data_IF_023338005003
#
_entry.id   IF_023338005003
#
_cell.length_a   1.000
_cell.length_b   1.000
_cell.length_c   1.000
_cell.angle_alpha   90.00
_cell.angle_beta   90.00
_cell.angle_gamma   90.00
#
_symmetry.space_group_name_H-M   'P 1'
#
loop_
_entity.id
_entity.type
_entity.pdbx_description
1 polymer ?
#
# COMPACT_ATOMS: atom_id res chain seq x y z
N UNK A 1 13.65 -7.22 -27.39
CA UNK A 1 13.49 -6.02 -27.54
C UNK A 1 14.35 -5.85 -26.26
N UNK A 2 14.78 -4.92 -25.94
CA UNK A 2 16.10 -4.60 -25.72
C UNK A 2 16.03 -4.50 -24.33
N UNK A 3 17.08 -4.28 -23.38
CA UNK A 3 17.52 -4.55 -22.04
C UNK A 3 17.37 -3.50 -21.91
N UNK A 4 16.38 -3.00 -21.05
CA UNK A 4 16.23 -1.66 -20.50
C UNK A 4 17.17 -1.22 -18.88
N UNK A 5 17.38 -2.39 -18.41
CA UNK A 5 18.16 -2.13 -17.12
C UNK A 5 19.38 -1.37 -16.71
N UNK A 6 20.10 -1.57 -17.95
CA UNK A 6 21.41 -0.72 -17.69
C UNK A 6 21.06 0.97 -17.51
N UNK A 7 19.72 0.96 -18.37
CA UNK A 7 19.38 2.55 -18.36
C UNK A 7 18.78 3.15 -17.69
N UNK A 8 17.79 2.14 -16.56
CA UNK A 8 17.01 2.42 -15.38
C UNK A 8 18.19 2.23 -14.15
N UNK A 9 18.92 1.95 -14.24
CA UNK A 9 20.30 1.65 -12.88
C UNK A 9 20.83 3.24 -13.08
N UNK A 10 21.65 3.26 -14.92
CA UNK A 10 21.77 4.35 -15.06
C UNK A 10 21.35 5.81 -13.96
N UNK A 11 19.54 6.14 -14.36
CA UNK A 11 19.06 7.08 -14.22
C UNK A 11 18.72 6.97 -12.43
N UNK A 12 18.72 6.25 -11.83
CA UNK A 12 18.82 5.88 -10.56
C UNK A 12 20.08 6.11 -9.76
N UNK A 13 20.96 5.72 -10.61
CA UNK A 13 22.22 6.07 -9.87
C UNK A 13 22.35 7.75 -9.82
N UNK A 14 21.98 8.32 -10.92
CA UNK A 14 22.45 9.95 -11.41
C UNK A 14 21.44 10.67 -10.70
N UNK A 15 20.26 10.31 -10.74
CA UNK A 15 18.41 11.02 -9.21
C UNK A 15 18.47 10.23 -8.39
N UNK A 16 19.12 10.21 -6.82
CA UNK A 16 18.93 9.73 -6.06
C UNK A 16 17.06 9.93 -5.33
N UNK A 17 16.90 8.20 -5.25
CA UNK A 17 15.33 8.22 -5.33
C UNK A 17 14.94 6.97 -4.29
N UNK A 18 14.14 6.51 -3.88
CA UNK A 18 13.25 8.61 -3.09
C UNK A 18 14.09 9.32 -3.27
N UNK A 19 13.45 10.49 -2.05
CA UNK A 19 14.27 11.48 -1.64
C UNK A 19 15.57 10.95 -0.53
N UNK A 20 16.49 10.87 -0.24
CA UNK A 20 17.25 10.50 0.89
C UNK A 20 17.04 11.12 2.35
N UNK A 21 16.17 10.43 2.84
CA UNK A 21 16.24 10.70 4.62
C UNK A 21 17.32 10.84 5.11
N UNK A 22 17.91 11.69 5.70
CA UNK A 22 19.07 11.90 6.98
C UNK A 22 19.35 11.09 8.52
N UNK A 23 17.98 10.91 8.60
CA UNK A 23 17.84 10.51 9.75
C UNK A 23 16.67 9.46 10.23
N UNK A 24 16.67 8.24 9.78
CA UNK A 24 15.51 7.48 9.85
C UNK A 24 14.41 7.49 11.00
N UNK A 25 15.74 7.20 12.62
CA UNK A 25 15.02 7.16 13.63
C UNK A 25 14.00 8.48 14.16
N UNK A 26 14.74 9.51 13.22
CA UNK A 26 13.93 10.90 14.19
C UNK A 26 12.95 10.78 12.98
N UNK A 27 12.67 10.50 11.82
CA UNK A 27 11.98 10.74 10.72
C UNK A 27 10.63 9.96 11.14
N UNK A 28 10.77 8.13 12.09
CA UNK A 28 10.33 7.52 12.22
C UNK A 28 9.40 8.28 13.46
N UNK A 29 9.89 8.80 14.41
CA UNK A 29 9.93 9.10 15.76
C UNK A 29 8.64 10.63 15.16
N UNK A 30 8.76 11.12 14.05
CA UNK A 30 8.03 12.41 13.83
C UNK A 30 6.78 12.00 12.55
N UNK A 31 6.71 10.85 13.01
CA UNK A 31 5.59 10.31 11.95
C UNK A 31 5.86 9.56 10.35
N UNK A 32 6.75 9.89 9.99
CA UNK A 32 7.37 9.01 8.94
C UNK A 32 6.94 7.43 9.03
N UNK A 33 6.36 6.70 7.93
CA UNK A 33 5.77 5.48 7.98
C UNK A 33 5.87 4.69 6.23
N UNK A 34 5.60 3.57 6.39
CA UNK A 34 6.25 2.87 4.89
C UNK A 34 4.35 2.27 4.57
N UNK A 35 3.82 2.59 3.53
CA UNK A 35 2.49 2.39 3.65
C UNK A 35 2.57 0.47 3.85
N UNK A 36 3.52 -0.09 3.24
CA UNK A 36 4.04 -1.66 3.46
C UNK A 36 4.66 -1.82 5.02
N UNK A 37 4.50 -1.06 5.74
CA UNK A 37 4.99 -1.56 7.20
C UNK A 37 4.13 -2.94 7.63
N UNK A 38 4.95 -3.84 7.83
CA UNK A 38 4.66 -4.86 8.56
C UNK A 38 3.30 -5.16 9.80
N UNK A 39 4.09 -3.78 10.97
CA UNK A 39 3.60 -3.51 11.89
C UNK A 39 2.10 -2.60 11.45
N UNK A 40 1.66 -2.64 10.33
CA UNK A 40 0.15 -1.81 9.88
C UNK A 40 -0.34 -3.10 9.37
N UNK A 41 0.30 -3.59 8.45
CA UNK A 41 -0.68 -5.08 7.37
C UNK A 41 -0.24 -6.15 8.14
N UNK A 42 0.10 -6.85 9.44
CA UNK A 42 -0.18 -7.81 9.43
C UNK A 42 -1.22 -8.84 9.29
N UNK A 43 -2.65 -8.20 10.13
CA UNK A 43 -3.68 -8.99 9.86
C UNK A 43 -4.10 -9.38 8.76
N UNK A 44 -3.61 -8.31 7.52
CA UNK A 44 -3.77 -8.81 6.47
C UNK A 44 -2.83 -9.85 5.85
N UNK A 45 -1.17 -10.14 6.08
CA UNK A 45 -0.69 -11.12 5.79
C UNK A 45 -0.46 -12.49 6.48
N UNK A 46 -1.13 -12.59 7.54
CA UNK A 46 -1.11 -13.69 8.98
C UNK A 46 -1.39 -13.34 9.70
N UNK A 47 -3.11 -13.38 9.64
CA UNK A 47 -4.59 -13.36 10.33
C UNK A 47 -4.39 -14.47 11.71
N UNK A 48 -3.76 -16.09 11.48
CA UNK A 48 -3.66 -16.63 12.37
C UNK A 48 -2.78 -16.25 12.95
N UNK A 49 -1.56 -15.11 12.87
CA UNK A 49 -0.54 -15.20 13.75
C UNK A 49 0.92 -15.51 12.84
N UNK A 50 1.87 -15.02 13.20
CA UNK A 50 3.18 -15.06 12.19
C UNK A 50 4.49 -14.69 13.42
N UNK A 51 5.39 -15.20 14.13
CA UNK A 51 5.99 -14.66 14.39
C UNK A 51 7.16 -13.44 13.85
N UNK A 52 7.25 -12.49 14.05
CA UNK A 52 8.14 -11.33 14.12
C UNK A 52 9.68 -11.88 13.93
N UNK A 53 10.26 -12.48 15.31
CA UNK A 53 11.59 -12.65 15.56
C UNK A 53 11.70 -13.97 14.39
N UNK A 54 13.06 -13.48 14.02
CA UNK A 54 14.15 -14.01 12.41
C UNK A 54 12.80 -14.06 11.43
N UNK A 55 12.12 -13.15 11.51
CA UNK A 55 11.26 -13.18 9.84
C UNK A 55 12.39 -12.47 9.11
N UNK A 56 12.40 -13.30 7.73
CA UNK A 56 13.19 -13.12 6.72
C UNK A 56 12.57 -11.93 5.54
N UNK A 57 12.77 -10.77 5.57
CA UNK A 57 12.44 -9.57 4.68
C UNK A 57 13.25 -9.41 3.50
N UNK A 58 12.56 -9.24 2.43
CA UNK A 58 13.01 -8.89 1.27
C UNK A 58 13.09 -7.75 0.30
N UNK A 59 13.61 -6.85 0.60
CA UNK A 59 13.08 -5.48 0.18
C UNK A 59 13.85 -4.98 -1.58
N UNK A 60 12.86 -5.63 -2.72
CA UNK A 60 13.42 -5.85 -3.61
C UNK A 60 13.23 -4.25 -4.69
N UNK A 61 14.47 -3.54 -4.66
CA UNK A 61 14.83 -2.01 -5.03
C UNK A 61 14.01 -1.59 -4.38
N UNK A 62 15.40 -0.87 -3.42
CA UNK A 62 14.75 -0.51 -1.85
C UNK A 62 15.11 0.77 -1.91
N UNK A 63 15.39 1.32 -3.38
CA UNK A 63 15.77 3.07 -3.16
C UNK A 63 16.86 3.38 -1.77
N UNK A 64 16.94 4.65 -1.67
CA UNK A 64 17.25 5.03 -0.77
C UNK A 64 17.13 4.89 0.88
N UNK A 65 15.76 4.58 1.06
CA UNK A 65 15.50 4.55 1.90
C UNK A 65 14.81 3.14 2.48
N UNK A 66 14.26 2.58 2.15
CA UNK A 66 13.21 1.65 2.25
C UNK A 66 13.46 0.03 3.24
N UNK A 67 14.51 0.41 3.25
CA UNK A 67 15.71 -1.21 3.56
C UNK A 67 15.83 -0.65 5.05
N UNK A 68 16.61 0.47 4.83
CA UNK A 68 16.73 1.35 6.47
C UNK A 68 15.63 1.22 7.20
N UNK A 69 14.29 1.78 6.45
CA UNK A 69 13.13 2.09 7.19
C UNK A 69 12.73 0.74 7.97
N UNK A 70 12.73 -0.76 6.80
CA UNK A 70 11.97 -1.91 7.55
C UNK A 70 13.07 -2.53 8.94
N UNK A 71 14.56 -2.21 8.43
CA UNK A 71 15.67 -2.64 9.48
C UNK A 71 15.11 -1.75 11.12
N UNK A 72 14.69 -0.85 10.78
CA UNK A 72 14.72 0.30 11.83
C UNK A 72 13.58 -0.60 12.54
N UNK A 73 12.01 -0.34 11.91
CA UNK A 73 10.81 -0.72 12.78
C UNK A 73 10.51 -2.24 12.86
N UNK A 74 11.41 -3.25 12.36
CA UNK A 74 11.66 -4.68 12.81
C UNK A 74 12.98 -5.36 12.85
N UNK A 75 13.70 -4.87 14.33
CA UNK A 75 15.12 -5.19 14.69
C UNK A 75 14.89 -6.52 15.13
N UNK A 76 14.15 -7.35 14.94
CA UNK A 76 14.25 -8.73 15.07
C UNK A 76 14.13 -9.79 14.12
N UNK A 77 14.02 -8.89 12.79
CA UNK A 77 13.82 -9.62 11.51
C UNK A 77 15.07 -9.71 10.55
N UNK A 78 15.23 -10.28 10.05
CA UNK A 78 16.24 -10.34 9.21
C UNK A 78 16.19 -9.92 7.56
N UNK A 79 16.81 -8.30 7.38
CA UNK A 79 16.57 -7.91 6.41
C UNK A 79 17.36 -7.99 5.41
N UNK A 80 17.26 -7.91 3.84
CA UNK A 80 18.06 -7.90 2.74
C UNK A 80 17.67 -7.08 1.81
N UNK A 81 18.22 -6.03 1.55
CA UNK A 81 17.85 -4.64 0.81
C UNK A 81 18.44 -5.23 -0.56
N UNK A 82 17.99 -5.14 -2.01
CA UNK A 82 18.55 -5.14 -3.16
C UNK A 82 18.59 -3.75 -3.85
N UNK A 83 19.05 -3.37 -4.93
CA UNK A 83 19.11 -2.45 -5.49
C UNK A 83 19.90 -2.25 -6.77
N UNK A 84 19.71 -1.67 -7.93
CA UNK A 84 20.37 -1.84 -9.16
C UNK A 84 21.37 -0.56 -8.69
N UNK A 85 21.24 0.87 -8.15
CA UNK A 85 21.86 1.67 -7.79
C UNK A 85 22.87 1.77 -6.64
N UNK A 86 23.78 2.23 -6.82
CA UNK A 86 25.12 1.85 -6.14
C UNK A 86 24.53 3.39 -5.10
N UNK A 87 24.31 4.45 -5.70
CA UNK A 87 23.90 5.54 -5.05
C UNK A 87 23.03 5.23 -3.53
N UNK A 88 22.07 4.80 -3.93
CA UNK A 88 20.54 3.90 -3.39
C UNK A 88 21.05 3.34 -1.96
N UNK A 89 22.28 2.53 -2.82
CA UNK A 89 22.80 1.79 -1.57
C UNK A 89 23.70 2.43 -0.49
N UNK A 90 23.99 3.24 -1.10
CA UNK A 90 25.42 3.91 -0.21
C UNK A 90 24.91 4.55 0.76
N UNK A 91 23.42 5.23 0.62
CA UNK A 91 22.75 6.27 1.13
C UNK A 91 21.92 5.09 2.19
N UNK A 92 21.45 3.89 2.01
CA UNK A 92 21.03 2.65 2.76
C UNK A 92 22.26 2.65 4.00
N UNK A 93 23.42 1.89 3.25
CA UNK A 93 24.51 1.62 3.86
C UNK A 93 24.94 3.04 4.89
N UNK A 94 24.67 4.06 4.29
CA UNK A 94 24.59 5.23 5.43
C UNK A 94 23.73 4.95 6.64
N UNK A 95 22.36 4.96 6.32
CA UNK A 95 21.43 4.94 7.54
C UNK A 95 21.77 3.32 8.10
N UNK A 96 22.54 2.32 7.81
CA UNK A 96 22.93 1.25 8.65
C UNK A 96 23.70 1.55 9.55
N UNK A 97 24.80 1.98 8.64
CA UNK A 97 26.03 2.66 9.77
C UNK A 97 25.57 3.26 11.26
N UNK A 98 24.63 4.40 10.47
CA UNK A 98 24.29 5.80 11.82
C UNK A 98 23.49 5.38 12.37
N UNK A 99 22.41 3.71 12.20
CA UNK A 99 21.56 4.15 13.29
C UNK A 99 21.42 2.42 13.95
N UNK A 100 23.33 1.79 13.91
CA UNK A 100 23.36 0.67 14.23
C UNK A 100 22.25 -0.82 13.99
N UNK A 101 22.06 -0.88 12.76
CA UNK A 101 21.09 -1.48 11.82
C UNK A 101 21.88 -3.09 11.09
N UNK A 102 22.34 -3.72 12.46
CA UNK A 102 23.14 -4.85 12.52
C UNK A 102 22.43 -6.21 11.56
N UNK A 103 20.79 -5.52 11.50
CA UNK A 103 19.50 -6.69 11.05
C UNK A 103 19.97 -6.64 9.89
N UNK A 104 20.51 -5.44 9.35
CA UNK A 104 20.44 -4.98 7.58
C UNK A 104 21.42 -6.00 6.63
N UNK A 105 21.56 -6.50 5.65
CA UNK A 105 22.24 -6.66 4.41
C UNK A 105 21.55 -5.66 3.28
N UNK A 106 22.88 -5.48 2.46
CA UNK A 106 22.55 -4.35 1.58
C UNK A 106 23.37 -5.37 0.36
N UNK A 107 22.70 -5.72 -0.68
CA UNK A 107 23.48 -6.29 -2.38
C UNK A 107 23.19 -5.40 -3.61
N UNK A 108 24.35 -4.82 -3.90
CA UNK A 108 23.89 -4.47 -5.94
C UNK A 108 23.34 -5.93 -6.36
N UNK A 109 22.05 -5.66 -6.92
CA UNK A 109 21.71 -6.69 -7.35
C UNK A 109 20.58 -6.82 -8.66
N UNK A 110 19.90 -7.07 -9.75
CA UNK A 110 19.42 -7.10 -10.82
C UNK A 110 18.39 -8.25 -9.94
N UNK A 111 17.02 -8.00 -9.90
CA UNK A 111 15.80 -8.62 -8.97
C UNK A 111 15.55 -10.00 -10.11
N UNK A 112 15.64 -10.07 -11.21
CA UNK A 112 15.84 -10.83 -12.13
C UNK A 112 17.15 -11.76 -11.94
N UNK A 113 17.76 -11.72 -11.17
CA UNK A 113 18.99 -12.55 -10.80
C UNK A 113 18.55 -13.57 -8.83
N UNK A 114 17.32 -13.10 -8.67
CA UNK A 114 17.16 -13.78 -7.51
C UNK A 114 16.88 -14.98 -7.07
N UNK A 115 17.30 -16.00 -8.45
CA UNK A 115 17.11 -17.63 -7.93
C UNK A 115 18.54 -17.99 -7.53
N UNK A 116 19.70 -16.43 -7.81
CA UNK A 116 20.49 -16.96 -7.20
C UNK A 116 20.75 -16.66 -6.06
N UNK A 117 19.59 -16.67 -5.08
CA UNK A 117 19.43 -16.64 -3.56
C UNK A 117 19.07 -17.53 -2.84
N UNK A 118 20.03 -18.32 -1.75
CA UNK A 118 19.51 -20.02 -1.20
C UNK A 118 17.50 -19.21 -0.59
N UNK A 119 18.08 -18.58 -0.06
CA UNK A 119 16.81 -17.89 1.00
C UNK A 119 15.56 -17.80 0.41
N UNK A 120 14.41 -18.13 1.42
CA UNK A 120 13.16 -18.07 1.10
C UNK A 120 12.63 -16.55 2.22
N UNK A 121 11.82 -15.97 1.91
CA UNK A 121 11.59 -14.63 2.51
C UNK A 121 10.08 -15.37 2.84
N UNK A 122 9.71 -14.63 3.93
CA UNK A 122 8.67 -14.74 4.85
C UNK A 122 7.46 -13.09 4.15
N UNK A 123 8.26 -12.03 3.79
CA UNK A 123 8.06 -11.03 3.20
C UNK A 123 8.49 -10.30 2.02
N UNK A 124 7.89 -9.72 0.87
CA UNK A 124 8.96 -9.39 -0.10
C UNK A 124 8.09 -7.94 -0.61
N UNK A 125 8.85 -6.24 -0.14
CA UNK A 125 8.58 -5.37 -0.21
C UNK A 125 9.10 -5.23 -2.07
N UNK A 126 7.98 -4.71 -2.87
CA UNK A 126 8.99 -4.34 -4.26
C UNK A 126 7.65 -3.35 -4.88
N UNK A 127 7.91 -2.10 -4.72
CA UNK A 127 7.73 -0.63 -4.80
C UNK A 127 8.23 0.39 -5.77
N UNK A 128 7.56 0.40 -7.00
CA UNK A 128 7.87 1.13 -7.87
C UNK A 128 9.24 0.58 -8.77
N UNK A 129 9.30 -1.12 -9.20
CA UNK A 129 10.21 -1.36 -9.69
C UNK A 129 9.57 -2.23 -11.00
N UNK A 130 8.43 -3.64 -10.60
CA UNK A 130 8.11 -4.34 -11.69
C UNK A 130 7.51 -3.79 -13.42
N UNK A 131 7.04 -2.29 -12.86
CA UNK A 131 6.27 -1.68 -14.34
C UNK A 131 7.38 -0.67 -14.67
N UNK A 132 8.84 -0.95 -14.47
CA UNK A 132 10.18 -0.48 -15.20
C UNK A 132 10.62 -1.22 -16.03
N UNK A 133 10.47 -2.87 -15.78
CA UNK A 133 11.14 -3.96 -16.42
C UNK A 133 10.49 -3.83 -17.96
N UNK A 134 11.34 -4.36 -18.94
CA UNK A 134 10.83 -4.96 -19.86
C UNK A 134 9.93 -5.98 -20.02
N UNK A 135 10.44 -7.36 -18.99
CA UNK A 135 9.34 -7.90 -18.64
C UNK A 135 8.61 -8.02 -17.41
N UNK A 136 8.02 -7.36 -17.03
CA UNK A 136 7.36 -7.35 -15.81
C UNK A 136 7.01 -8.65 -14.73
N UNK A 137 6.57 -9.22 -15.32
CA UNK A 137 6.09 -11.44 -15.40
C UNK A 137 7.29 -11.82 -15.20
N UNK A 138 8.12 -11.48 -15.48
CA UNK A 138 9.64 -12.14 -15.62
C UNK A 138 9.95 -12.11 -14.35
N UNK A 139 9.98 -10.54 -13.80
CA UNK A 139 10.24 -9.57 -12.30
C UNK A 139 9.41 -10.37 -11.25
N UNK A 140 8.03 -10.49 -11.70
CA UNK A 140 7.11 -10.71 -10.89
C UNK A 140 7.25 -12.60 -10.28
N UNK A 141 7.32 -13.49 -11.36
CA UNK A 141 8.53 -14.83 -11.35
C UNK A 141 9.54 -15.18 -10.16
N UNK A 142 10.15 -13.79 -10.53
CA UNK A 142 11.79 -14.23 -9.69
C UNK A 142 11.53 -13.70 -8.32
N UNK A 143 10.63 -12.91 -8.04
CA UNK A 143 9.80 -12.76 -6.90
C UNK A 143 9.43 -13.99 -5.82
N UNK A 144 8.54 -14.79 -6.82
CA UNK A 144 7.68 -15.70 -6.25
C UNK A 144 8.67 -16.88 -6.11
N UNK A 145 9.28 -16.60 -6.98
CA UNK A 145 11.14 -18.12 -6.88
C UNK A 145 11.88 -17.89 -5.55
N UNK A 146 11.39 -16.91 -4.56
CA UNK A 146 12.10 -16.85 -3.78
C UNK A 146 10.97 -16.45 -2.58
N UNK A 147 9.74 -16.81 -2.86
CA UNK A 147 9.07 -16.23 -1.54
C UNK A 147 8.70 -17.70 -0.68
N UNK A 148 8.36 -17.56 0.77
CA UNK A 148 7.97 -18.83 1.53
C UNK A 148 6.79 -19.24 1.14
N UNK A 149 6.47 -20.41 1.55
CA UNK A 149 5.04 -20.92 1.35
C UNK A 149 3.78 -20.04 1.67
N UNK A 150 4.19 -19.73 3.23
CA UNK A 150 3.41 -19.02 3.62
C UNK A 150 3.80 -17.21 3.61
N UNK A 151 4.46 -16.92 3.06
CA UNK A 151 5.45 -15.39 2.47
C UNK A 151 3.90 -14.80 1.78
N UNK A 152 3.94 -13.31 1.91
CA UNK A 152 2.97 -12.27 1.46
C UNK A 152 4.11 -11.07 0.46
N UNK A 153 3.92 -10.86 -0.09
CA UNK A 153 4.62 -9.90 -1.13
C UNK A 153 3.98 -8.36 -0.93
N UNK A 154 4.14 -7.42 -0.59
CA UNK A 154 3.53 -5.82 -1.15
C UNK A 154 4.28 -5.80 -2.14
N UNK A 155 2.81 -5.26 -3.24
CA UNK A 155 3.57 -5.03 -4.63
C UNK A 155 3.21 -3.43 -5.30
N UNK A 156 3.51 -2.71 -4.99
CA UNK A 156 3.23 -1.47 -5.65
C UNK A 156 3.50 -1.20 -7.16
N UNK A 157 2.35 -0.97 -8.07
CA UNK A 157 2.73 -0.24 -9.79
C UNK A 157 1.55 0.79 -9.40
N UNK A 158 2.13 1.65 -11.00
CA UNK A 158 1.14 2.70 -11.56
C UNK A 158 0.25 2.43 -11.65
N UNK A 159 -1.12 3.31 -11.20
CA UNK A 159 -2.45 2.94 -11.76
C UNK A 159 -2.79 3.84 -12.98
N UNK A 160 -3.37 3.20 -13.91
CA UNK A 160 -4.04 4.10 -15.08
C UNK A 160 -4.05 5.54 -15.44
N UNK A 161 -5.68 5.76 -15.13
CA UNK A 161 -5.85 6.48 -15.25
C UNK A 161 -5.96 7.71 -14.47
N UNK A 162 -5.43 7.96 -13.19
CA UNK A 162 -4.55 9.18 -12.94
C UNK A 162 -3.27 9.93 -13.34
N UNK A 163 -2.41 8.68 -13.87
CA UNK A 163 -1.22 9.02 -14.69
C UNK A 163 -1.82 9.21 -16.42
N UNK A 164 -2.55 9.34 -16.81
CA UNK A 164 -3.08 9.42 -18.31
C UNK A 164 -2.49 10.89 -18.74
N UNK A 165 -2.08 11.69 -17.84
CA UNK A 165 -1.91 13.15 -18.41
C UNK A 165 -0.08 13.29 -18.46
N UNK A 166 0.39 12.06 -17.12
CA UNK A 166 1.52 11.81 -17.34
C UNK A 166 2.43 11.11 -18.51
N UNK A 167 1.64 10.28 -19.12
CA UNK A 167 1.81 9.64 -19.97
C UNK A 167 1.75 10.56 -21.59
N UNK A 168 1.03 11.11 -21.75
CA UNK A 168 1.09 12.11 -22.60
C UNK A 168 2.24 13.36 -22.77
N UNK A 169 2.18 13.83 -21.01
CA UNK A 169 3.43 14.74 -21.45
C UNK A 169 4.85 14.17 -21.56
N UNK A 170 5.05 12.36 -20.66
CA UNK A 170 6.20 11.55 -21.09
C UNK A 170 6.27 11.95 -22.72
N UNK A 171 5.74 11.05 -23.49
CA UNK A 171 5.18 11.12 -24.67
C UNK A 171 5.74 12.29 -25.39
N UNK A 172 5.40 13.52 -25.60
CA UNK A 172 5.91 15.00 -25.60
C UNK A 172 7.14 15.10 -25.64
N UNK A 173 7.81 14.84 -24.24
CA UNK A 173 9.27 14.84 -23.98
C UNK A 173 10.15 14.12 -24.57
N UNK A 174 9.80 12.87 -24.80
CA UNK A 174 10.43 11.84 -26.12
C UNK A 174 10.32 12.74 -27.26
N UNK A 175 9.49 13.06 -27.77
CA UNK A 175 9.37 13.92 -29.31
C UNK A 175 10.44 15.19 -29.15
N UNK A 176 10.18 15.88 -28.05
CA UNK A 176 11.58 16.80 -27.98
C UNK A 176 12.57 16.61 -27.56
N UNK A 177 13.13 15.34 -27.32
CA UNK A 177 14.73 14.61 -27.54
C UNK A 177 14.80 14.79 -26.18
N UNK A 178 14.11 14.83 -25.46
CA UNK A 178 14.57 14.86 -23.68
C UNK A 178 15.20 13.28 -22.90
N UNK A 179 15.64 12.80 -23.82
CA UNK A 179 15.98 11.15 -23.48
C UNK A 179 17.47 11.18 -22.35
N UNK A 180 17.88 12.53 -22.26
CA UNK A 180 19.23 12.31 -21.67
C UNK A 180 19.10 13.15 -20.51
N UNK A 181 18.44 13.25 -20.00
CA UNK A 181 17.72 13.94 -18.70
C UNK A 181 18.60 15.03 -18.06
N UNK A 182 19.25 16.02 -18.87
CA UNK A 182 20.12 17.03 -18.83
C UNK A 182 19.08 17.85 -17.99
N UNK A 183 19.99 18.79 -17.34
CA UNK A 183 19.55 19.76 -16.59
C UNK A 183 18.81 21.05 -17.16
N UNK A 184 18.50 20.88 -19.12
CA UNK A 184 17.85 21.54 -19.68
C UNK A 184 16.78 20.95 -19.79
N UNK A 185 16.67 19.68 -20.20
CA UNK A 185 15.24 18.89 -19.71
C UNK A 185 14.48 18.35 -19.02
N UNK A 186 15.29 19.16 -17.55
CA UNK A 186 14.65 19.03 -16.52
C UNK A 186 13.71 20.63 -15.74
N UNK A 187 14.38 21.60 -16.88
CA UNK A 187 14.00 22.97 -17.07
C UNK A 187 12.90 23.19 -17.41
N UNK A 188 12.99 22.36 -18.60
CA UNK A 188 11.95 22.43 -19.81
C UNK A 188 10.70 21.63 -19.35
N UNK A 189 10.85 20.46 -18.60
CA UNK A 189 9.45 19.64 -17.51
C UNK A 189 9.41 20.82 -16.82
N UNK A 190 10.08 21.36 -15.96
CA UNK A 190 9.23 22.44 -15.03
C UNK A 190 8.38 23.55 -15.52
N UNK A 191 8.75 24.20 -16.56
CA UNK A 191 8.74 25.00 -17.02
C UNK A 191 7.21 24.81 -18.21
N UNK A 192 7.35 23.47 -18.88
CA UNK A 192 5.67 22.94 -19.36
C UNK A 192 4.88 22.91 -18.07
N UNK A 193 5.20 22.39 -17.58
CA UNK A 193 3.96 21.73 -15.79
C UNK A 193 3.47 23.10 -15.53
N UNK A 194 4.52 24.25 -15.51
CA UNK A 194 3.45 25.50 -15.24
C UNK A 194 2.88 26.10 -16.49
N UNK A 195 3.31 26.26 -17.70
CA UNK A 195 2.54 26.30 -18.66
C UNK A 195 1.34 25.85 -19.25
N UNK A 196 1.74 24.05 -18.76
CA UNK A 196 -0.14 23.75 -19.89
C UNK A 196 -0.64 23.56 -19.30
N UNK A 197 -1.75 24.09 -19.84
CA UNK A 197 -3.54 24.03 -19.51
C UNK A 197 -3.94 23.09 -18.68
N UNK A 198 -4.74 24.35 -17.60
CA UNK A 198 -5.01 23.87 -16.16
C UNK A 198 -6.37 22.79 -16.15
N UNK A 199 -6.78 22.86 -17.33
CA UNK A 199 -7.90 21.95 -17.79
C UNK A 199 -6.91 20.38 -17.79
N UNK A 200 -5.39 20.16 -18.31
CA UNK A 200 -4.99 19.37 -18.48
C UNK A 200 -4.91 18.15 -17.83
N UNK A 201 -5.05 16.62 -17.87
CA UNK A 201 -5.24 15.76 -17.26
C UNK A 201 -4.38 15.46 -16.27
N UNK A 202 -2.66 16.18 -16.87
CA UNK A 202 -1.83 15.92 -15.54
C UNK A 202 -2.37 16.64 -14.38
N UNK A 203 -2.98 17.92 -14.24
CA UNK A 203 -3.41 18.49 -13.20
C UNK A 203 -4.13 17.60 -12.24
N UNK A 204 -4.65 16.39 -11.81
CA UNK A 204 -5.02 15.68 -11.46
C UNK A 204 -4.21 14.81 -10.80
N UNK A 205 -3.12 14.46 -11.32
CA UNK A 205 -1.93 13.67 -10.76
C UNK A 205 -0.98 15.11 -9.79
N UNK A 206 -0.66 16.02 -10.20
CA UNK A 206 -0.05 16.64 -9.91
C UNK A 206 -0.37 17.35 -8.50
N UNK A 207 -2.06 17.27 -8.02
CA UNK A 207 -2.82 17.82 -6.81
C UNK A 207 -1.86 16.64 -5.32
N UNK A 208 -1.45 15.27 -6.18
CA UNK A 208 -1.92 13.90 -4.72
C UNK A 208 -0.33 13.60 -5.08
N UNK A 209 0.30 13.58 -6.03
CA UNK A 209 1.88 13.30 -6.13
C UNK A 209 2.86 14.24 -5.59
N UNK A 210 3.30 14.14 -4.24
CA UNK A 210 4.47 14.59 -3.68
C UNK A 210 5.86 14.44 -3.98
N UNK A 211 5.72 13.18 -5.04
CA UNK A 211 7.23 12.82 -5.45
C UNK A 211 7.83 14.08 -6.42
N UNK A 212 6.48 14.72 -7.27
CA UNK A 212 6.94 16.03 -7.85
C UNK A 212 7.65 16.98 -7.87
N UNK A 213 7.66 17.30 -6.49
CA UNK A 213 8.21 18.50 -5.47
C UNK A 213 9.29 18.57 -5.62
N UNK A 214 10.07 17.61 -6.08
CA UNK A 214 12.08 17.83 -6.14
C UNK A 214 12.26 16.69 -7.70
N UNK A 215 13.42 17.28 -7.79
CA UNK A 215 14.16 16.81 -9.37
C UNK A 215 14.27 15.37 -9.96
N UNK A 216 14.70 14.93 -8.69
CA UNK A 216 14.37 13.51 -9.03
C UNK A 216 13.16 12.86 -9.16
N UNK A 217 12.07 13.25 -8.71
CA UNK A 217 10.91 12.55 -8.88
C UNK A 217 9.92 12.88 -10.09
N UNK A 218 10.23 14.60 -10.65
CA UNK A 218 10.48 14.80 -11.66
C UNK A 218 10.79 13.85 -13.03
N UNK A 219 12.06 13.69 -12.79
CA UNK A 219 13.31 12.52 -13.84
C UNK A 219 12.07 11.29 -13.74
N UNK A 220 12.17 11.03 -12.39
CA UNK A 220 11.18 9.03 -12.33
C UNK A 220 9.87 9.53 -12.84
N UNK A 221 8.96 10.72 -12.94
CA UNK A 221 7.78 10.37 -13.08
C UNK A 221 8.03 10.78 -14.95
N UNK A 222 8.80 12.10 -15.48
CA UNK A 222 8.11 12.57 -16.92
C UNK A 222 9.20 12.27 -17.72
N UNK A 223 10.25 12.10 -17.55
CA UNK A 223 11.59 11.54 -17.91
C UNK A 223 11.94 9.76 -17.93
N UNK A 224 11.36 9.10 -17.34
CA UNK A 224 11.35 7.63 -17.35
C UNK A 224 11.81 7.05 -18.70
N UNK A 225 12.99 6.15 -18.61
CA UNK A 225 13.30 5.84 -20.05
C UNK A 225 12.17 4.68 -20.27
N UNK A 226 11.80 3.88 -19.45
CA UNK A 226 10.29 2.93 -19.47
C UNK A 226 9.43 2.69 -18.11
N UNK A 227 8.66 2.97 -18.39
CA UNK A 227 7.18 2.79 -17.31
C UNK A 227 6.16 2.04 -18.02
N UNK A 228 4.86 1.40 -17.40
CA UNK A 228 3.44 0.84 -17.50
C UNK A 228 3.25 1.55 -16.53
N UNK A 229 1.38 1.62 -16.93
CA UNK A 229 0.76 1.71 -15.62
C UNK A 229 -0.35 0.44 -15.86
N UNK A 230 -0.95 -0.11 -14.97
CA UNK A 230 -2.19 -0.90 -14.75
C UNK A 230 -3.64 -0.60 -14.11
N UNK A 231 -4.17 -0.80 -14.68
CA UNK A 231 -5.66 -0.77 -13.91
C UNK A 231 -6.33 -1.96 -13.37
N UNK A 232 -7.16 -1.94 -12.99
CA UNK A 232 -7.97 -3.33 -11.60
C UNK A 232 -7.66 -4.73 -12.10
N UNK A 233 -8.42 -4.74 -13.72
CA UNK A 233 -7.96 -5.71 -14.68
C UNK A 233 -7.01 -6.37 -14.80
N UNK A 234 -5.87 -5.66 -15.17
CA UNK A 234 -4.49 -5.66 -15.56
C UNK A 234 -3.90 -6.21 -14.30
N UNK A 235 -3.79 -5.50 -13.05
CA UNK A 235 -3.63 -6.45 -11.98
C UNK A 235 -3.99 -7.36 -11.27
N UNK A 236 -5.12 -8.12 -11.57
CA UNK A 236 -5.56 -9.17 -11.51
C UNK A 236 -5.17 -9.95 -12.14
N UNK A 237 -5.38 -10.33 -13.39
CA UNK A 237 -4.12 -11.06 -14.63
C UNK A 237 -3.24 -10.75 -13.97
N UNK A 238 -2.06 -10.30 -13.77
CA UNK A 238 -0.41 -9.96 -13.67
C UNK A 238 -0.55 -11.14 -12.50
N UNK A 239 -1.48 -10.88 -11.42
CA UNK A 239 -0.94 -12.14 -9.93
C UNK A 239 -1.54 -13.45 -10.94
N UNK A 240 -2.52 -13.86 -11.79
CA UNK A 240 -3.02 -14.73 -11.81
C UNK A 240 -2.00 -15.55 -13.36
N UNK A 241 -1.66 -14.87 -13.95
CA UNK A 241 -0.89 -14.86 -15.65
C UNK A 241 0.86 -15.80 -14.50
N UNK A 242 0.82 -15.40 -12.97
CA UNK A 242 2.60 -15.07 -12.91
C UNK A 242 1.75 -16.60 -11.32
N UNK A 243 0.77 -16.93 -11.34
CA UNK A 243 0.29 -17.87 -10.39
C UNK A 243 0.67 -17.95 -9.33
N UNK A 244 -0.05 -16.54 -8.67
CA UNK A 244 0.01 -16.02 -7.18
C UNK A 244 -1.69 -15.61 -6.86
N UNK A 245 -1.69 -15.94 -5.49
CA UNK A 245 -3.16 -15.63 -5.59
C UNK A 245 -3.18 -14.12 -5.01
N UNK A 246 -4.20 -13.02 -5.48
CA UNK A 246 -4.28 -12.02 -5.02
C UNK A 246 -4.85 -12.19 -3.68
N UNK A 247 -3.81 -11.44 -2.57
CA UNK A 247 -5.20 -11.61 -1.27
C UNK A 247 -5.95 -10.32 -0.94
N UNK A 248 -5.41 -9.25 -1.40
CA UNK A 248 -6.18 -7.82 -1.11
C UNK A 248 -5.32 -6.61 -1.47
N UNK A 249 -6.32 -5.64 -1.73
CA UNK A 249 -5.67 -4.24 -2.20
C UNK A 249 -5.31 -3.83 -0.28
N UNK A 250 -3.83 -3.25 -0.01
CA UNK A 250 -3.33 -2.75 0.65
C UNK A 250 -3.82 -1.34 1.56
N UNK A 251 -4.72 -1.04 0.80
CA UNK A 251 -6.10 0.52 0.94
C UNK A 251 -7.55 -0.63 0.46
N UNK A 252 -8.53 -1.28 0.29
CA UNK A 252 -9.20 -1.14 -0.01
C UNK A 252 -10.53 -0.03 0.13
N UNK A 253 -10.48 0.88 0.56
CA UNK A 253 -11.62 1.91 0.69
C UNK A 253 -12.05 2.31 -0.72
N UNK A 254 -10.94 3.03 -1.41
CA UNK A 254 -11.73 3.90 -2.95
C UNK A 254 -12.21 3.05 -3.90
N UNK A 255 -12.01 1.74 -3.50
CA UNK A 255 -12.57 0.64 -4.72
C UNK A 255 -14.01 -0.05 -3.76
N UNK A 256 -14.67 0.77 -2.35
CA UNK A 256 -15.39 0.27 -1.92
C UNK A 256 -16.32 1.22 -2.62
N UNK A 257 -17.41 0.31 -3.36
CA UNK A 257 -18.89 1.79 -3.57
C UNK A 257 -19.58 1.72 -2.12
N UNK A 258 -19.84 1.07 -1.21
CA UNK A 258 -20.70 1.69 0.19
C UNK A 258 -20.03 2.83 0.83
N UNK A 259 -18.78 3.07 0.35
CA UNK A 259 -18.70 4.10 1.23
C UNK A 259 -18.69 5.57 0.88
N UNK A 260 -18.51 5.12 -1.37
CA UNK A 260 -18.73 6.31 -2.03
C UNK A 260 -19.87 6.91 -2.45
N UNK A 261 -20.79 5.98 -2.44
CA UNK A 261 -21.83 5.95 -3.78
C UNK A 261 -23.13 5.93 -2.74
N UNK A 262 -24.14 6.90 -2.28
CA UNK A 262 -25.34 6.46 -1.43
C UNK A 262 -25.90 5.09 -1.82
N UNK A 263 -26.65 4.99 -0.99
CA UNK A 263 -27.49 3.26 -0.90
C UNK A 263 -28.81 3.27 -1.78
N UNK A 264 -29.01 4.99 -2.09
CA UNK A 264 -30.34 5.16 -2.78
C UNK A 264 -29.95 5.51 -4.24
N UNK A 265 -28.88 5.45 -4.58
CA UNK A 265 -28.31 5.89 -5.74
C UNK A 265 -28.89 4.96 -6.80
N UNK A 266 -28.49 4.56 -7.75
CA UNK A 266 -29.45 3.32 -9.15
C UNK A 266 -28.10 2.68 -9.28
N UNK A 267 -26.77 3.40 -9.07
CA UNK A 267 -25.73 2.97 -9.25
C UNK A 267 -25.39 1.55 -8.40
N UNK A 268 -25.40 2.61 -6.63
CA UNK A 268 -25.84 1.01 -5.66
C UNK A 268 -26.16 -0.19 -6.36
N UNK A 269 -27.10 -0.26 -6.60
CA UNK A 269 -28.49 -0.84 -7.00
C UNK A 269 -27.99 -2.46 -7.80
N UNK A 270 -27.31 -1.65 -9.05
CA UNK A 270 -26.56 -2.35 -9.99
C UNK A 270 -25.33 -2.82 -9.66
N UNK A 271 -24.12 -2.00 -8.31
CA UNK A 271 -23.08 -2.04 -8.45
C UNK A 271 -23.08 -3.24 -7.15
N UNK A 272 -24.05 -3.66 -6.55
CA UNK A 272 -24.43 -4.51 -5.69
C UNK A 272 -24.72 -6.21 -6.31
N UNK A 273 -25.43 -6.06 -7.59
CA UNK A 273 -24.96 -7.33 -8.24
C UNK A 273 -23.92 -7.85 -8.99
N UNK A 274 -22.69 -7.25 -9.21
CA UNK A 274 -21.33 -7.48 -9.81
C UNK A 274 -20.97 -8.12 -8.91
N UNK A 275 -19.49 -9.11 -9.98
CA UNK A 275 -17.93 -9.29 -8.95
C UNK A 275 -17.82 -8.23 -8.35
N UNK A 276 -16.72 -8.72 -7.32
CA UNK A 276 -15.58 -7.92 -7.17
C UNK A 276 -14.78 -7.66 -7.66
N UNK A 277 -14.46 -8.50 -8.78
CA UNK A 277 -13.61 -7.50 -9.54
C UNK A 277 -13.99 -6.39 -10.54
N UNK A 278 -15.24 -6.48 -10.98
CA UNK A 278 -16.01 -5.72 -11.95
C UNK A 278 -16.40 -4.06 -10.58
N UNK A 279 -16.45 -4.91 -9.37
CA UNK A 279 -16.72 -3.64 -8.65
C UNK A 279 -15.54 -2.82 -8.36
N UNK A 280 -14.47 -3.79 -8.26
CA UNK A 280 -13.40 -2.89 -8.41
C UNK A 280 -13.25 -1.56 -9.50
N UNK A 281 -13.59 -2.55 -10.65
CA UNK A 281 -12.94 -1.80 -11.94
C UNK A 281 -13.81 -0.50 -11.94
N UNK A 282 -14.99 -0.55 -12.05
CA UNK A 282 -16.62 0.72 -12.07
C UNK A 282 -15.98 1.15 -10.90
N UNK A 283 -15.19 1.36 -9.89
CA UNK A 283 -14.91 2.44 -8.70
C UNK A 283 -13.80 3.13 -9.52
N UNK A 284 -12.54 2.20 -9.88
CA UNK A 284 -11.54 2.91 -10.40
C UNK A 284 -11.97 3.71 -11.11
N UNK A 285 -12.77 3.58 -12.65
CA UNK A 285 -13.13 4.06 -13.26
C UNK A 285 -13.94 5.63 -13.22
N UNK A 286 -14.91 5.05 -12.25
CA UNK A 286 -15.72 6.38 -11.70
C UNK A 286 -14.30 7.03 -11.06
N UNK A 287 -13.86 6.67 -10.51
CA UNK A 287 -13.07 7.93 -9.72
C UNK A 287 -11.97 8.15 -9.93
N UNK A 288 -10.83 7.24 -10.71
CA UNK A 288 -9.80 8.16 -11.12
C UNK A 288 -8.77 8.69 -10.21
N UNK A 289 -8.59 8.06 -9.25
CA UNK A 289 -8.02 9.45 -7.91
C UNK A 289 -6.57 8.50 -7.72
N UNK A 290 -6.33 7.35 -8.13
CA UNK A 290 -5.80 6.70 -7.76
C UNK A 290 -4.27 6.67 -8.71
N UNK A 291 -3.15 6.93 -8.53
CA UNK A 291 -2.12 6.83 -9.25
C UNK A 291 -0.67 6.12 -9.51
N UNK A 292 -1.39 5.33 -8.29
CA UNK A 292 -0.59 3.71 -7.78
C UNK A 292 -1.47 2.78 -7.63
N UNK A 293 -1.27 1.36 -7.91
CA UNK A 293 -1.81 -0.02 -7.06
C UNK A 293 -0.97 -0.24 -6.11
N UNK A 294 -1.77 -0.28 -4.61
CA UNK A 294 -0.68 -1.25 -4.34
C UNK A 294 -1.72 -2.94 -3.52
N UNK A 295 -1.22 -3.69 -3.57
CA UNK A 295 -1.95 -4.31 -3.18
C UNK A 295 -0.90 -5.60 -2.48
N UNK A 296 -1.23 -7.00 -2.01
CA UNK A 296 -0.59 -8.28 -1.59
C UNK A 296 -1.02 -9.36 -1.97
N UNK A 297 0.04 -10.40 -2.45
CA UNK A 297 0.15 -11.72 -3.45
C UNK A 297 1.12 -12.79 -2.12
N UNK A 298 0.09 -13.71 -2.19
CA UNK A 298 0.85 -15.17 -2.05
C UNK A 298 0.77 -16.17 -2.72
N UNK A 299 1.47 -17.19 -2.49
CA UNK A 299 0.98 -19.21 -3.07
C UNK A 299 -0.29 -18.78 -3.15
N UNK A 300 -1.15 -19.13 -4.27
CA UNK A 300 -2.50 -19.66 -4.59
C UNK A 300 -3.08 -20.60 -3.30
N UNK A 301 -1.87 -21.62 -3.00
CA UNK A 301 -2.28 -22.20 -1.94
C UNK A 301 -2.57 -21.90 -0.39
N UNK A 302 -1.61 -20.91 0.22
CA UNK A 302 -1.57 -20.10 1.54
C UNK A 302 -2.87 -19.09 1.35
N UNK A 303 -2.89 -18.47 -0.12
CA UNK A 303 -4.40 -17.59 0.05
C UNK A 303 -5.51 -17.91 -0.13
N UNK A 304 -5.92 -18.88 -0.03
CA UNK A 304 -7.09 -19.76 -0.03
C UNK A 304 -7.03 -20.84 1.33
N UNK A 305 -6.26 -20.77 2.35
CA UNK A 305 -6.31 -21.22 3.15
C UNK A 305 -6.42 -20.31 4.37
N UNK A 306 -5.93 -18.72 3.93
CA UNK A 306 -6.13 -17.58 4.82
C UNK A 306 -7.80 -17.96 4.99
N UNK A 307 -8.15 -17.62 6.88
CA UNK A 307 -8.80 -17.39 7.55
C UNK A 307 -9.70 -15.58 6.44
N UNK A 308 -10.97 -16.12 6.63
CA UNK A 308 -11.94 -14.34 6.49
C UNK A 308 -12.46 -14.33 7.67
N UNK A 309 -12.59 -12.99 8.28
CA UNK A 309 -13.86 -12.95 8.92
C UNK A 309 -15.34 -12.54 7.82
N UNK A 310 -16.25 -13.22 8.10
CA UNK A 310 -17.32 -13.50 7.85
C UNK A 310 -18.49 -12.64 8.87
N UNK A 311 -19.22 -11.46 8.27
CA UNK A 311 -20.20 -10.97 9.04
C UNK A 311 -21.83 -11.27 8.60
N UNK A 312 -21.73 -11.75 7.51
CA UNK A 312 -22.76 -12.39 7.20
C UNK A 312 -23.73 -13.46 7.42
N UNK A 313 -22.95 -14.18 8.53
CA UNK A 313 -23.85 -15.72 8.77
C UNK A 313 -22.78 -16.13 10.07
N UNK A 314 -23.62 -16.55 11.00
CA UNK A 314 -23.27 -16.89 12.33
C UNK A 314 -22.70 -16.10 13.17
N UNK A 315 -21.56 -16.85 13.97
CA UNK A 315 -21.49 -15.79 15.45
C UNK A 315 -19.92 -16.00 15.40
N UNK A 316 -19.05 -16.73 14.66
CA UNK A 316 -17.42 -16.77 14.37
C UNK A 316 -16.85 -15.52 14.49
N UNK A 317 -17.29 -14.63 14.04
CA UNK A 317 -16.93 -13.07 13.99
C UNK A 317 -16.83 -12.76 15.47
N UNK A 318 -17.90 -12.86 16.10
CA UNK A 318 -17.26 -12.95 18.15
C UNK A 318 -15.96 -13.25 18.30
N UNK A 319 -15.10 -14.35 17.80
CA UNK A 319 -13.99 -14.59 17.78
C UNK A 319 -12.41 -14.02 17.20
N UNK A 320 -13.15 -13.12 16.57
CA UNK A 320 -12.01 -12.03 16.07
C UNK A 320 -11.73 -11.28 16.66
N UNK A 321 -10.03 -10.75 16.63
CA UNK A 321 -9.45 -9.48 17.44
C UNK A 321 -9.79 -8.32 16.35
N UNK A 322 -10.30 -7.24 16.21
CA UNK A 322 -10.23 -6.27 15.88
C UNK A 322 -9.33 -5.16 16.17
N UNK A 323 -8.73 -4.64 14.85
CA UNK A 323 -7.64 -3.53 14.99
C UNK A 323 -7.94 -2.10 14.42
N UNK A 324 -7.85 -1.16 14.31
CA UNK A 324 -8.36 0.10 13.98
C UNK A 324 -6.76 0.29 12.91
N UNK A 325 -7.12 0.76 11.54
CA UNK A 325 -6.32 1.58 10.68
C UNK A 325 -5.45 2.60 11.13
N UNK A 326 -4.44 2.05 10.81
CA UNK A 326 -3.36 3.62 11.26
C UNK A 326 -4.19 5.04 10.14
N UNK A 327 -4.19 5.19 10.64
CA UNK A 327 -4.85 6.95 10.21
C UNK A 327 -6.35 7.32 10.63
N UNK A 328 -7.12 6.50 10.95
CA UNK A 328 -8.40 6.22 11.62
C UNK A 328 -8.62 6.85 12.88
N UNK A 329 -8.76 8.80 13.33
CA UNK A 329 -8.89 9.16 14.39
C UNK A 329 -10.23 10.06 14.01
N UNK A 330 -10.65 10.28 15.66
CA UNK A 330 -11.98 11.07 15.94
C UNK A 330 -11.47 12.48 15.41
N UNK A 331 -12.06 13.74 14.41
CA UNK A 331 -11.91 14.68 15.02
C UNK A 331 -12.92 15.51 15.20
N UNK A 332 -13.99 15.74 15.69
CA UNK A 332 -14.94 15.74 16.13
C UNK A 332 -15.65 15.03 17.35
N UNK A 333 -15.99 15.08 18.49
CA UNK A 333 -16.71 14.30 19.69
C UNK A 333 -18.15 14.65 19.49
N UNK A 334 -18.84 13.27 19.76
CA UNK A 334 -20.45 14.08 19.69
C UNK A 334 -20.41 14.62 20.66
N UNK A 335 -22.03 15.07 21.18
CA UNK A 335 -22.22 15.78 21.88
C UNK A 335 -24.09 15.51 21.97
N UNK A 336 -24.41 14.56 22.95
CA UNK A 336 -25.58 14.11 23.40
C UNK A 336 -26.73 15.28 23.61
N UNK A 337 -26.24 16.16 24.51
CA UNK A 337 -26.86 17.44 24.57
C UNK A 337 -27.42 18.44 23.45
N UNK A 338 -26.47 18.34 22.97
CA UNK A 338 -26.88 19.32 21.45
C UNK A 338 -26.93 18.28 20.15
N UNK A 339 -27.18 16.69 20.52
CA UNK A 339 -27.69 15.85 19.37
C UNK A 339 -26.52 15.61 18.06
N UNK A 340 -25.28 16.34 18.47
CA UNK A 340 -23.60 16.37 17.52
C UNK A 340 -23.29 14.72 17.56
N UNK A 341 -23.30 13.64 16.23
CA UNK A 341 -22.71 12.81 16.33
C UNK A 341 -20.92 12.76 16.25
N UNK A 342 -20.37 11.95 16.11
CA UNK A 342 -19.23 11.53 16.26
C UNK A 342 -18.53 11.74 14.77
N UNK A 343 -17.53 12.16 14.63
CA UNK A 343 -16.49 12.17 13.03
C UNK A 343 -15.55 11.71 13.44
N UNK A 344 -15.15 11.02 12.41
CA UNK A 344 -13.88 10.11 12.11
C UNK A 344 -13.27 10.48 10.90
N UNK A 345 -11.91 10.37 10.67
CA UNK A 345 -11.55 10.79 9.48
C UNK A 345 -10.50 9.38 9.18
N UNK A 346 -10.44 8.98 7.78
CA UNK A 346 -8.79 8.03 7.57
C UNK A 346 -9.46 8.52 5.90
N UNK A 347 -7.76 8.60 5.28
CA UNK A 347 -7.73 9.13 3.90
C UNK A 347 -8.76 9.86 3.08
N UNK A 348 -9.03 10.85 3.54
CA UNK A 348 -9.92 11.92 3.26
C UNK A 348 -11.95 11.42 3.12
N UNK A 349 -11.64 10.38 3.97
CA UNK A 349 -13.32 9.15 4.10
C UNK A 349 -13.44 10.14 5.41
N UNK A 350 -14.54 10.47 5.89
CA UNK A 350 -15.68 11.10 6.97
C UNK A 350 -16.67 10.18 7.24
N UNK A 351 -16.10 9.13 8.36
CA UNK A 351 -17.42 8.40 9.06
C UNK A 351 -18.16 9.27 10.06
N UNK A 352 -19.22 9.38 9.89
CA UNK A 352 -20.57 9.85 11.16
C UNK A 352 -20.74 8.40 11.75
N UNK A 353 -20.64 8.94 12.90
CA UNK A 353 -20.99 7.59 14.44
C UNK A 353 -21.99 8.23 15.22
N UNK A 354 -22.81 7.20 15.54
CA UNK A 354 -23.68 7.76 16.62
C UNK A 354 -23.14 7.60 18.00
N UNK A 355 -23.48 8.28 19.12
CA UNK A 355 -22.78 7.99 20.39
C UNK A 355 -22.93 6.45 20.75
N UNK A 356 -23.89 5.72 20.58
CA UNK A 356 -24.30 4.83 20.83
C UNK A 356 -22.96 3.38 20.11
N UNK A 357 -22.32 3.78 18.99
CA UNK A 357 -21.29 2.93 18.46
C UNK A 357 -19.74 3.66 19.21
N UNK A 358 -19.66 4.82 19.32
CA UNK A 358 -18.50 5.20 19.90
C UNK A 358 -17.85 4.09 21.33
N UNK A 359 -18.42 3.76 21.81
CA UNK A 359 -17.77 2.97 22.83
C UNK A 359 -16.89 1.91 22.19
N UNK A 360 -17.50 1.25 20.94
CA UNK A 360 -17.16 -0.10 20.23
C UNK A 360 -15.68 0.61 19.94
N UNK A 361 -15.33 1.76 19.19
CA UNK A 361 -13.98 1.99 18.90
C UNK A 361 -13.36 2.41 20.16
N UNK A 362 -13.33 3.08 21.32
CA UNK A 362 -12.86 3.16 21.89
C UNK A 362 -12.41 1.97 22.60
N UNK A 363 -13.16 0.72 22.57
CA UNK A 363 -12.36 -0.19 23.20
C UNK A 363 -11.88 -1.39 22.32
N UNK A 364 -11.73 -0.84 20.95
CA UNK A 364 -11.09 -1.65 20.55
C UNK A 364 -9.57 -1.14 20.81
N UNK A 365 -8.78 -2.43 20.43
CA UNK A 365 -7.24 -2.45 21.10
C UNK A 365 -6.28 -3.46 20.60
N UNK A 366 -6.92 -4.45 19.29
CA UNK A 366 -6.23 -5.61 18.65
C UNK A 366 -6.02 -6.27 19.62
N UNK A 367 -5.59 -6.33 20.80
CA UNK A 367 -6.27 -7.27 21.88
C UNK A 367 -6.94 -7.85 22.43
N UNK A 368 -8.17 -7.58 22.16
CA UNK A 368 -9.37 -8.32 22.13
C UNK A 368 -10.80 -8.55 21.07
N UNK A 369 -11.43 -9.88 21.36
CA UNK A 369 -12.11 -10.37 20.31
C UNK A 369 -13.33 -9.15 20.30
N UNK A 370 -13.90 -9.52 19.41
CA UNK A 370 -15.22 -8.49 19.04
C UNK A 370 -16.29 -8.78 20.26
N UNK A 371 -16.69 -9.72 20.86
CA UNK A 371 -17.11 -10.34 22.12
C UNK A 371 -17.07 -9.65 22.86
N UNK A 372 -15.73 -9.01 23.22
CA UNK A 372 -14.98 -8.56 24.68
C UNK A 372 -14.96 -7.11 24.48
N UNK A 373 -15.13 -6.42 23.24
CA UNK A 373 -14.69 -5.34 22.82
C UNK A 373 -16.69 -5.02 22.85
N UNK A 374 -17.42 -5.61 22.53
CA UNK A 374 -19.07 -5.50 22.99
C UNK A 374 -19.31 -5.23 24.01
N UNK A 375 -19.09 -6.21 24.69
CA UNK A 375 -19.66 -6.12 26.36
C UNK A 375 -19.10 -4.60 27.20
N UNK A 376 -18.20 -4.32 26.86
CA UNK A 376 -17.19 -2.63 27.33
C UNK A 376 -18.09 -2.13 26.67
N UNK A 377 -18.38 -2.19 25.34
CA UNK A 377 -19.37 -0.77 24.76
C UNK A 377 -20.58 -1.10 25.08
N UNK A 378 -21.21 -2.02 25.58
CA UNK A 378 -22.64 -1.91 26.26
C UNK A 378 -22.71 -1.61 27.72
N UNK A 379 -21.34 -1.65 28.53
CA UNK A 379 -21.20 -1.02 29.94
C UNK A 379 -21.03 0.43 29.58
N UNK A 380 -21.06 1.06 28.50
CA UNK A 380 -21.52 2.63 28.12
C UNK A 380 -22.44 2.92 27.56
N UNK A 381 -23.08 1.87 26.45
CA UNK A 381 -24.51 2.34 25.65
C UNK A 381 -25.09 0.44 25.99
N UNK A 382 -26.14 0.61 27.03
CA UNK A 382 -27.20 -0.59 27.10
C UNK A 382 -27.98 -1.11 26.41
N UNK A 383 -28.19 0.28 25.18
CA UNK A 383 -29.01 -0.20 24.23
C UNK A 383 -28.56 -0.74 23.00
N UNK A 384 -27.37 -0.45 22.97
CA UNK A 384 -26.63 -0.88 21.18
C UNK A 384 -26.59 -2.80 21.52
N UNK A 385 -27.46 -2.85 20.98
CA UNK A 385 -27.44 -4.68 20.62
C UNK A 385 -26.44 -5.25 19.71
N UNK A 386 -26.20 -6.81 19.85
CA UNK A 386 -25.28 -7.31 18.71
C UNK A 386 -25.34 -7.26 17.71
N UNK A 387 -26.26 -7.29 17.27
CA UNK A 387 -26.81 -7.28 15.22
C UNK A 387 -26.37 -5.70 15.09
N UNK A 388 -26.29 -5.10 15.92
CA UNK A 388 -26.19 -3.66 15.33
C UNK A 388 -25.04 -3.26 15.76
N UNK A 389 -24.11 -3.92 16.58
CA UNK A 389 -22.46 -3.75 16.67
C UNK A 389 -22.13 -4.56 15.67
N UNK A 390 -22.67 -5.95 14.88
CA UNK A 390 -22.25 -7.07 14.07
C UNK A 390 -22.55 -6.23 12.78
N UNK A 391 -23.30 -5.49 12.44
CA UNK A 391 -23.67 -4.89 11.23
C UNK A 391 -22.21 -3.46 11.70
N UNK A 392 -21.95 -2.73 12.54
CA UNK A 392 -21.02 -1.29 12.27
C UNK A 392 -19.68 -2.01 12.14
N UNK A 393 -19.65 -3.30 12.66
CA UNK A 393 -18.34 -4.06 12.30
C UNK A 393 -18.26 -4.01 10.56
N UNK A 394 -18.98 -4.97 10.41
CA UNK A 394 -18.81 -5.52 9.20
C UNK A 394 -19.00 -4.31 7.85
N UNK A 395 -19.16 -3.32 8.29
CA UNK A 395 -19.47 -1.29 7.59
C UNK A 395 -18.35 -0.92 7.71
N UNK A 396 -17.57 -0.67 8.74
CA UNK A 396 -16.34 -0.45 8.74
C UNK A 396 -15.20 -1.33 8.24
N UNK A 397 -15.19 -2.70 8.40
CA UNK A 397 -14.46 -4.03 7.66
C UNK A 397 -14.25 -3.82 6.06
N UNK A 398 -15.72 -3.70 5.98
CA UNK A 398 -15.76 -3.34 4.39
C UNK A 398 -15.02 -1.50 3.90
N UNK A 399 -15.49 -1.20 4.46
CA UNK A 399 -14.86 0.62 4.15
C UNK A 399 -13.21 0.28 4.32
N UNK A 400 -12.65 -0.58 4.88
CA UNK A 400 -11.37 -1.09 5.48
C UNK A 400 -10.70 0.20 6.09
N UNK A 401 -11.19 0.71 7.40
CA UNK A 401 -11.04 1.16 8.61
C UNK A 401 -10.89 0.23 9.70
N UNK A 402 -11.08 -0.87 9.46
CA UNK A 402 -10.95 -2.15 10.74
C UNK A 402 -10.31 -3.25 10.17
N UNK A 403 -9.70 -4.02 10.57
CA UNK A 403 -8.75 -5.06 10.40
C UNK A 403 -9.19 -6.10 11.05
N UNK A 404 -9.20 -7.15 10.95
CA UNK A 404 -9.34 -8.24 12.21
C UNK A 404 -8.43 -9.63 11.85
N UNK A 405 -8.28 -10.16 12.79
CA UNK A 405 -7.53 -11.59 13.13
C UNK A 405 -7.59 -12.14 14.43
N UNK A 406 -7.09 -13.67 14.08
CA UNK A 406 -7.86 -14.44 14.44
C UNK A 406 -7.10 -14.58 16.09
N UNK A 407 -5.32 -14.23 15.73
CA UNK A 407 -5.09 -14.17 17.55
C UNK A 407 -5.08 -12.31 17.33
N UNK A 408 -4.58 -12.21 19.16
CA UNK A 408 -4.52 -10.64 18.98
C UNK A 408 -3.14 -10.22 19.00
N UNK A 409 -3.35 -8.88 18.72
CA UNK A 409 -2.21 -8.19 18.57
C UNK A 409 -0.74 -8.05 19.18
N UNK A 410 0.41 -8.71 19.02
CA UNK A 410 1.41 -8.78 19.61
C UNK A 410 1.38 -10.24 20.16
N UNK A 411 0.91 -11.50 19.78
CA UNK A 411 1.11 -12.47 19.47
C UNK A 411 2.00 -13.02 18.42
N UNK A 412 2.34 -11.94 17.74
CA UNK A 412 3.36 -11.97 16.06
C UNK A 412 4.95 -12.12 17.73
#
# INVERSE_FOLDING_TARGET
MQDVTPIVAKQYTQYSYPEPIADMKRAIREGFHERFSPNLLWPMMWPSGKSFKQLKILVAGCGTNQAAYTAAIMPDAHVLGIDLSITSLQHSQFLKEKHGLDNLSLRQMNLLNLCCLEDKYDYIVCTGVLHHLSNPDAGLRALKGVLASDGVMYIMVYGRYNRIGVYMLQRAFRLLRCESQSSEDLMLVKSTLDFVDPDHAVKRYLKVASDVNYDAGLIDTFLHPQDRAYDVPEVLAFSENNALGFIDWTDRLPYTFSAAIPPQHPLARRLKNLSIAEKWTVMELLFQNRGTHAFLLGHPEYVRSMPRVDFRQGDQWRKWYPSVRAGFHLVEKANSAKGTKAKYLREGHTVIIEPDYEPIIESISGRRSCDEVIKRAQSKSPHLSDEQARLFFGQLHEWHHLLFSEVPYGSC
#
